data_IF_896936508574
#
_entry.id   IF_896936508574
#
_cell.length_a   1.000
_cell.length_b   1.000
_cell.length_c   1.000
_cell.angle_alpha   90.00
_cell.angle_beta   90.00
_cell.angle_gamma   90.00
#
_symmetry.space_group_name_H-M   'P 1'
#
loop_
_entity.id
_entity.type
_entity.pdbx_description
1 polymer ?
#
# COMPACT_ATOMS: atom_id res chain seq x y z
N UNK A 1 -0.36 -6.17 -13.28
CA UNK A 1 -1.15 -6.66 -12.71
C UNK A 1 -2.47 -5.72 -12.25
N UNK A 2 -4.03 -6.49 -12.58
CA UNK A 2 -5.03 -5.68 -12.52
C UNK A 2 -5.94 -5.56 -11.54
N UNK A 3 -5.75 -6.25 -10.26
CA UNK A 3 -6.95 -6.65 -9.00
C UNK A 3 -5.36 -5.90 -7.80
N UNK A 4 -6.26 -5.22 -6.54
CA UNK A 4 -5.76 -4.80 -5.66
C UNK A 4 -6.67 -5.20 -4.62
N UNK A 5 -7.75 -5.53 -4.61
CA UNK A 5 -8.74 -6.08 -3.87
C UNK A 5 -8.76 -7.26 -3.38
N UNK A 6 -8.09 -7.65 -2.50
CA UNK A 6 -7.78 -9.19 -2.02
C UNK A 6 -9.05 -9.76 -0.65
N UNK A 7 -9.71 -8.64 0.01
CA UNK A 7 -10.34 -9.10 1.01
C UNK A 7 -11.89 -9.85 1.14
N UNK A 8 -12.23 -9.89 0.18
CA UNK A 8 -12.90 -10.86 -0.29
C UNK A 8 -12.39 -12.38 0.09
N UNK A 9 -11.78 -12.47 -0.65
CA UNK A 9 -10.46 -13.86 -0.87
C UNK A 9 -9.84 -14.06 0.72
N UNK A 10 -9.67 -13.02 1.07
CA UNK A 10 -9.01 -13.30 2.17
C UNK A 10 -9.89 -14.12 3.75
N UNK A 11 -10.98 -12.98 3.84
CA UNK A 11 -12.44 -13.95 4.62
C UNK A 11 -12.46 -15.62 4.15
N UNK A 12 -12.75 -15.34 3.00
CA UNK A 12 -13.17 -17.01 2.67
C UNK A 12 -11.96 -17.84 3.02
N UNK A 13 -10.56 -17.86 2.79
CA UNK A 13 -9.85 -18.35 3.35
C UNK A 13 -9.58 -19.13 4.50
N UNK A 14 -9.66 -20.78 4.35
CA UNK A 14 -9.22 -21.64 5.13
C UNK A 14 -8.11 -22.43 5.26
N UNK A 15 -6.94 -21.77 4.58
CA UNK A 15 -5.92 -22.28 4.84
C UNK A 15 -4.92 -20.68 5.26
N UNK A 16 -4.13 -21.28 6.42
CA UNK A 16 -3.49 -20.29 6.87
C UNK A 16 -2.66 -19.62 6.09
N UNK A 17 -1.62 -20.17 5.10
CA UNK A 17 -0.54 -19.67 4.79
C UNK A 17 -0.92 -18.49 3.82
N UNK A 18 -1.87 -19.11 2.70
CA UNK A 18 -3.25 -18.17 1.86
C UNK A 18 -3.39 -17.31 2.81
N UNK A 19 -4.14 -17.33 3.78
CA UNK A 19 -4.69 -16.78 4.53
C UNK A 19 -4.11 -15.06 4.78
N UNK A 20 -2.51 -15.73 5.28
CA UNK A 20 -1.87 -14.34 6.04
C UNK A 20 -1.15 -13.91 4.84
N UNK A 21 -1.19 -14.81 3.57
CA UNK A 21 -0.82 -13.93 1.94
C UNK A 21 -1.50 -12.65 1.51
N UNK A 22 -3.30 -12.92 1.71
CA UNK A 22 -3.79 -12.35 1.69
C UNK A 22 -4.19 -11.08 2.70
N UNK A 23 -3.83 -11.05 3.75
CA UNK A 23 -3.55 -10.38 4.77
C UNK A 23 -2.60 -9.25 4.36
N UNK A 24 -2.03 -9.60 4.01
CA UNK A 24 -0.68 -9.33 4.13
C UNK A 24 -0.89 -8.21 2.71
N UNK A 25 -1.24 -8.39 1.44
CA UNK A 25 -1.85 -7.95 0.18
C UNK A 25 -2.72 -7.06 0.39
N UNK A 26 -3.72 -7.39 1.56
CA UNK A 26 -4.90 -6.17 1.84
C UNK A 26 -4.56 -5.17 2.59
N UNK A 27 -3.81 -5.54 3.65
CA UNK A 27 -3.52 -4.10 4.39
C UNK A 27 -2.15 -4.03 4.93
N UNK A 28 -1.11 -4.49 4.37
CA UNK A 28 0.48 -4.25 5.01
C UNK A 28 1.27 -3.47 4.05
N UNK A 29 1.92 -2.70 4.49
CA UNK A 29 2.92 -2.17 3.20
C UNK A 29 4.32 -3.18 3.81
N UNK A 30 5.37 -3.13 3.00
CA UNK A 30 6.61 -3.72 2.69
C UNK A 30 7.35 -3.80 3.79
N UNK A 31 7.03 -2.53 4.75
CA UNK A 31 8.47 -2.59 5.84
C UNK A 31 7.09 -3.23 7.00
N UNK A 32 6.20 -3.09 7.39
CA UNK A 32 5.31 -4.34 8.07
C UNK A 32 5.94 -5.54 8.34
N UNK A 33 6.13 -6.07 6.87
CA UNK A 33 6.48 -7.35 7.05
C UNK A 33 7.59 -8.13 7.33
N UNK A 34 7.88 -8.96 8.25
CA UNK A 34 9.58 -9.26 8.81
C UNK A 34 9.71 -10.04 7.73
N UNK A 35 10.87 -10.03 7.78
CA UNK A 35 12.43 -10.27 6.58
C UNK A 35 12.09 -11.81 6.36
N UNK A 36 12.24 -12.45 7.21
CA UNK A 36 11.87 -14.01 7.19
C UNK A 36 10.69 -14.14 6.64
N UNK A 37 9.93 -13.42 6.31
CA UNK A 37 8.44 -13.77 5.34
C UNK A 37 9.02 -13.40 3.49
N UNK A 38 9.33 -12.24 4.05
CA UNK A 38 9.98 -11.52 2.82
C UNK A 38 10.53 -12.73 1.75
N UNK A 39 11.68 -12.70 2.70
CA UNK A 39 12.64 -14.25 1.90
C UNK A 39 11.84 -15.44 1.78
N UNK A 40 10.88 -15.91 2.04
CA UNK A 40 9.70 -16.84 1.24
C UNK A 40 9.45 -16.03 -0.08
N UNK A 41 9.16 -15.17 -0.69
CA UNK A 41 8.64 -14.51 -1.41
C UNK A 41 8.77 -14.70 -3.34
N UNK A 42 8.79 -14.98 -3.63
CA UNK A 42 8.71 -14.76 -4.98
C UNK A 42 8.70 -13.24 -6.00
N UNK A 43 9.83 -13.30 -6.66
CA UNK A 43 9.37 -11.58 -7.44
C UNK A 43 8.08 -10.89 -7.22
N UNK A 44 7.08 -11.84 -8.04
CA UNK A 44 6.06 -11.24 -8.57
C UNK A 44 5.20 -11.07 -7.07
N UNK A 45 5.84 -11.49 -6.33
CA UNK A 45 4.90 -11.37 -4.97
C UNK A 45 5.56 -9.89 -3.86
N UNK A 46 7.12 -9.89 -4.27
CA UNK A 46 7.26 -9.02 -3.79
C UNK A 46 6.98 -7.37 -4.59
N UNK A 47 7.14 -7.71 -5.63
CA UNK A 47 6.81 -6.25 -6.64
C UNK A 47 5.33 -5.91 -6.49
N UNK A 48 4.73 -7.03 -6.20
CA UNK A 48 3.14 -6.22 -5.84
C UNK A 48 2.99 -5.90 -4.63
N UNK A 49 3.75 -6.08 -3.60
CA UNK A 49 3.69 -5.48 -2.48
C UNK A 49 4.47 -4.47 -2.30
N UNK A 50 5.51 -3.90 -2.87
CA UNK A 50 5.83 -2.62 -3.28
C UNK A 50 5.16 -1.66 -4.32
N UNK A 51 4.49 -2.27 -4.92
CA UNK A 51 3.13 -1.18 -5.55
C UNK A 51 2.07 -0.79 -4.83
N UNK A 52 1.76 -2.26 -3.89
CA UNK A 52 0.79 -1.31 -2.42
C UNK A 52 1.55 -0.74 -1.62
N UNK A 53 2.54 -0.91 -1.72
CA UNK A 53 3.26 -0.06 -0.66
C UNK A 53 3.29 1.52 -1.17
N UNK A 54 3.95 1.85 -2.77
CA UNK A 54 3.80 2.99 -3.05
C UNK A 54 2.55 3.29 -3.32
N UNK A 55 0.95 2.61 -3.38
CA UNK A 55 -0.20 3.32 -2.95
C UNK A 55 -0.47 4.27 -2.02
N UNK A 56 0.25 3.21 -0.96
CA UNK A 56 -0.02 3.78 0.38
C UNK A 56 0.66 4.82 0.41
N UNK A 57 1.50 5.31 -0.02
CA UNK A 57 2.47 6.24 0.58
C UNK A 57 1.62 7.69 -0.59
N UNK A 58 1.30 7.52 -1.60
CA UNK A 58 0.25 8.10 -2.59
C UNK A 58 -0.76 8.36 -1.56
N UNK A 59 -1.79 7.68 -0.92
CA UNK A 59 -2.75 7.76 -0.42
C UNK A 59 -2.55 9.20 0.65
N UNK A 60 -1.47 9.57 1.43
CA UNK A 60 -0.77 10.16 2.20
C UNK A 60 0.13 11.13 1.52
N UNK A 61 0.54 11.62 0.74
CA UNK A 61 1.26 12.80 -0.41
C UNK A 61 1.14 13.00 -1.51
N UNK A 62 0.77 14.42 -1.54
CA UNK A 62 0.42 14.87 -3.07
C UNK A 62 1.77 14.77 -3.92
N UNK A 63 2.92 15.25 -3.70
CA UNK A 63 4.26 15.32 -3.92
C UNK A 63 5.32 14.40 -3.71
N UNK A 64 5.46 13.35 -3.86
CA UNK A 64 6.91 12.08 -3.58
C UNK A 64 7.73 12.63 -3.82
N UNK A 65 9.21 12.01 -3.84
CA UNK A 65 10.42 12.16 -3.93
C UNK A 65 10.90 10.96 -4.36
N UNK A 66 11.95 10.26 -5.14
CA UNK A 66 12.00 9.31 -5.52
C UNK A 66 12.63 8.62 -4.09
N UNK A 67 13.74 9.30 -3.46
CA UNK A 67 14.14 8.97 -2.11
C UNK A 67 13.08 8.35 -1.48
N UNK A 68 12.24 9.00 -0.78
CA UNK A 68 10.46 8.60 -0.07
C UNK A 68 10.37 7.05 -0.35
N UNK A 69 9.85 6.71 -2.25
CA UNK A 69 9.50 5.56 -2.79
C UNK A 69 10.40 4.32 -2.59
N UNK A 70 11.69 4.56 -2.38
CA UNK A 70 12.84 4.16 -2.08
C UNK A 70 13.25 3.19 -0.89
N UNK A 71 12.83 3.96 -0.23
CA UNK A 71 12.74 3.68 1.22
C UNK A 71 11.26 3.10 1.72
N UNK A 72 10.53 2.91 1.11
CA UNK A 72 8.86 3.11 1.58
C UNK A 72 8.22 1.65 0.78
N UNK A 73 9.56 1.12 -0.22
CA UNK A 73 8.70 0.30 -1.12
C UNK A 73 10.12 -0.68 -1.38
N UNK A 74 11.18 -0.54 -0.25
CA UNK A 74 12.31 -1.13 -0.48
C UNK A 74 13.10 -1.11 -1.72
N UNK A 75 13.34 -0.20 -2.25
CA UNK A 75 13.93 -0.43 -4.39
C UNK A 75 15.02 0.60 -3.89
N UNK A 76 15.87 0.18 -4.39
CA UNK A 76 17.62 0.96 -4.91
C UNK A 76 18.24 2.02 -5.33
N UNK A 77 17.36 1.81 -7.02
CA UNK A 77 17.80 2.56 -7.88
C UNK A 77 16.66 3.47 -8.78
N UNK A 78 16.71 4.23 -9.54
CA UNK A 78 15.51 5.13 -9.70
C UNK A 78 14.94 4.48 -11.08
N UNK A 79 15.73 3.73 -11.84
CA UNK A 79 14.68 2.76 -12.82
C UNK A 79 13.87 2.03 -12.16
N UNK A 80 13.95 1.49 -10.85
CA UNK A 80 13.03 0.65 -10.09
C UNK A 80 11.65 1.47 -9.46
N UNK A 81 12.19 3.00 -9.18
CA UNK A 81 10.94 3.82 -8.92
C UNK A 81 10.57 4.19 -9.70
N UNK A 82 10.59 4.47 -11.27
CA UNK A 82 10.09 4.42 -12.28
C UNK A 82 8.90 3.45 -12.94
N UNK A 83 9.76 2.46 -13.00
CA UNK A 83 8.36 1.26 -13.31
C UNK A 83 7.15 1.07 -12.25
N UNK A 84 7.86 1.27 -10.66
CA UNK A 84 7.05 0.81 -9.97
C UNK A 84 5.91 2.47 -9.91
N UNK A 85 6.10 3.33 -9.97
CA UNK A 85 5.48 4.90 -10.86
C UNK A 85 4.71 4.11 -12.23
N UNK A 86 5.12 3.83 -12.69
CA UNK A 86 4.36 3.24 -14.32
C UNK A 86 3.36 2.30 -13.88
N UNK A 87 3.86 1.17 -12.99
CA UNK A 87 2.57 0.40 -12.44
C UNK A 87 1.74 0.68 -11.54
N UNK A 88 1.88 1.82 -11.01
CA UNK A 88 1.23 2.36 -9.75
C UNK A 88 -0.52 3.25 -10.78
N UNK A 89 0.28 3.53 -12.31
CA UNK A 89 -0.74 4.64 -13.06
C UNK A 89 -1.71 3.62 -12.83
N UNK A 90 -2.05 2.69 -12.69
CA UNK A 90 -3.61 1.90 -12.73
C UNK A 90 -4.28 2.24 -12.29
N UNK A 91 -3.80 2.03 -10.65
CA UNK A 91 -4.96 3.28 -9.65
C UNK A 91 -4.46 4.54 -9.58
N UNK A 92 -3.61 5.05 -9.54
CA UNK A 92 -3.79 6.53 -9.58
C UNK A 92 -3.06 7.53 -10.80
N UNK A 93 -3.92 8.77 -10.99
CA UNK A 93 -3.10 9.14 -11.87
C UNK A 93 -2.11 9.84 -11.76
N UNK A 94 -0.76 10.09 -11.69
CA UNK A 94 0.07 11.24 -11.19
C UNK A 94 1.04 11.31 -12.71
N UNK A 95 1.80 12.59 -12.61
CA UNK A 95 2.92 13.11 -13.13
C UNK A 95 4.44 12.75 -12.70
N UNK A 96 5.17 12.58 -13.40
CA UNK A 96 6.56 12.05 -13.03
C UNK A 96 7.50 12.99 -13.56
N UNK A 97 8.28 13.59 -12.79
CA UNK A 97 9.46 14.54 -13.29
C UNK A 97 10.53 13.42 -12.62
N UNK A 98 11.11 13.12 -13.67
CA UNK A 98 12.72 12.39 -13.97
C UNK A 98 14.28 13.68 -13.41
N UNK A 99 13.72 14.79 -13.74
CA UNK A 99 14.60 15.98 -13.95
C UNK A 99 14.86 16.36 -11.63
N UNK A 100 13.76 16.63 -11.59
CA UNK A 100 13.84 16.25 -10.32
C UNK A 100 13.13 15.67 -9.21
N UNK A 101 12.95 14.44 -9.64
CA UNK A 101 13.00 13.37 -9.14
C UNK A 101 12.16 13.56 -8.17
N UNK A 102 10.83 14.09 -8.73
CA UNK A 102 9.85 13.39 -8.00
C UNK A 102 8.13 12.99 -8.80
N UNK A 103 7.45 12.93 -7.70
CA UNK A 103 6.00 11.99 -8.38
C UNK A 103 4.94 13.07 -8.09
N UNK A 104 3.94 13.56 -8.85
CA UNK A 104 2.83 14.55 -7.86
C UNK A 104 1.95 13.63 -8.88
N UNK A 105 0.96 13.56 -7.67
CA UNK A 105 -0.61 12.52 -7.46
C UNK A 105 -1.70 14.09 -7.72
N UNK A 106 -2.10 13.07 -8.85
CA UNK A 106 -3.28 14.16 -9.55
C UNK A 106 -4.68 13.52 -9.07
N UNK A 107 -4.92 12.25 -9.03
CA UNK A 107 -6.16 11.56 -8.82
C UNK A 107 -5.90 9.71 -8.52
N UNK A 108 -6.97 9.82 -7.21
CA UNK A 108 -7.07 8.34 -6.97
C UNK A 108 -7.87 7.67 -7.85
N UNK A 109 -8.12 6.28 -8.39
CA UNK A 109 -8.81 5.71 -9.04
C UNK A 109 -9.24 4.51 -8.37
N UNK A 110 -8.68 4.13 -7.70
CA UNK A 110 -8.67 2.92 -6.62
C UNK A 110 -8.11 3.28 -5.68
N UNK A 111 -8.60 2.00 -4.25
CA UNK A 111 -7.90 1.81 -3.16
C UNK A 111 -7.59 0.48 -2.55
N UNK A 112 -6.75 0.28 -2.04
CA UNK A 112 -6.57 -0.64 -1.00
C UNK A 112 -7.80 -1.29 -0.04
N UNK A 113 -7.77 -2.38 0.31
CA UNK A 113 -8.91 -2.73 1.50
C UNK A 113 -8.59 -2.45 3.06
N UNK A 114 -9.58 -1.97 3.19
CA UNK A 114 -9.86 -1.65 4.36
C UNK A 114 -9.57 -2.92 5.52
N UNK A 115 -8.77 -2.78 6.95
CA UNK A 115 -9.36 -3.60 7.55
C UNK A 115 -10.82 -3.63 8.76
N UNK A 116 -11.46 -4.32 8.88
CA UNK A 116 -12.68 -4.05 9.89
C UNK A 116 -12.86 -5.09 10.69
N UNK A 117 -11.67 -5.45 11.08
CA UNK A 117 -11.62 -6.89 12.34
C UNK A 117 -12.47 -8.15 11.76
N UNK A 118 -12.45 -8.34 10.97
CA UNK A 118 -13.40 -9.20 10.44
C UNK A 118 -12.85 -11.22 10.68
N UNK A 119 -11.23 -10.80 10.75
CA UNK A 119 -10.47 -11.84 11.10
C UNK A 119 -9.04 -11.39 11.75
N UNK A 120 -8.34 -12.53 12.17
CA UNK A 120 -7.31 -12.23 12.51
C UNK A 120 -6.44 -11.98 11.97
N UNK A 121 -5.19 -11.18 12.04
CA UNK A 121 -3.83 -10.79 11.17
C UNK A 121 -2.84 -11.28 11.12
N UNK A 122 -2.27 -11.87 10.61
CA UNK A 122 -0.79 -12.41 11.06
C UNK A 122 0.36 -11.82 12.09
N UNK A 123 -0.07 -9.70 11.51
CA UNK A 123 0.90 -9.42 12.37
C UNK A 123 0.00 -8.15 13.09
N UNK A 124 1.16 -7.39 13.54
CA UNK A 124 0.01 -6.24 14.92
C UNK A 124 -1.29 -5.72 13.66
N UNK A 125 -2.08 -4.78 14.46
CA UNK A 125 -3.37 -4.22 13.75
C UNK A 125 -2.47 -3.06 12.58
N UNK A 126 -3.19 -3.77 11.39
CA UNK A 126 -2.70 -2.64 10.41
C UNK A 126 -3.51 -1.38 10.80
N UNK A 127 -2.62 -0.54 10.33
CA UNK A 127 -2.42 1.19 10.30
C UNK A 127 -4.18 1.09 9.29
N UNK A 128 -4.43 0.64 8.30
CA UNK A 128 -4.99 1.08 6.91
C UNK A 128 -6.57 0.26 8.17
N UNK A 129 -7.27 0.97 8.84
CA UNK A 129 -8.43 -0.19 9.72
C UNK A 129 -9.34 0.84 9.83
N UNK A 130 -10.43 0.72 9.85
CA UNK A 130 -12.17 1.35 9.99
C UNK A 130 -11.50 1.69 11.25
N UNK A 131 -11.27 1.66 12.65
CA UNK A 131 -10.76 2.28 13.58
C UNK A 131 -10.08 4.05 13.48
N UNK A 132 -8.64 3.31 12.44
CA UNK A 132 -8.34 4.53 12.08
C UNK A 132 -9.23 5.66 11.04
N UNK A 133 -9.70 5.45 10.25
CA UNK A 133 -10.10 6.27 8.96
C UNK A 133 -11.36 6.62 9.89
N UNK A 134 -11.92 6.12 10.92
CA UNK A 134 -13.34 6.80 11.65
C UNK A 134 -12.49 8.11 12.63
N UNK A 135 -10.95 7.48 13.41
CA UNK A 135 -10.59 8.21 13.98
C UNK A 135 -10.36 9.62 13.12
N UNK A 136 -9.41 9.81 11.89
CA UNK A 136 -9.05 10.53 11.24
C UNK A 136 -10.26 11.26 10.38
N UNK A 137 -11.69 11.00 10.32
CA UNK A 137 -12.58 11.87 9.94
C UNK A 137 -13.18 12.59 11.17
N UNK A 138 -12.87 12.25 12.25
CA UNK A 138 -13.72 12.72 13.35
C UNK A 138 -12.55 14.37 13.51
N UNK A 139 -11.29 13.41 13.76
CA UNK A 139 -10.44 14.94 14.08
C UNK A 139 -10.26 15.82 13.01
N UNK A 140 -10.42 15.30 11.80
CA UNK A 140 -11.01 16.59 10.12
C UNK A 140 -12.33 17.35 10.82
N UNK A 141 -12.83 16.89 11.38
CA UNK A 141 -14.64 17.64 11.66
C UNK A 141 -14.21 18.23 12.27
N UNK A 142 -13.49 17.85 13.57
CA UNK A 142 -12.97 18.81 14.76
C UNK A 142 -12.55 19.76 14.18
N UNK A 143 -11.32 19.64 12.79
CA UNK A 143 -10.29 21.05 12.94
C UNK A 143 -11.49 21.97 11.75
N UNK A 144 -12.37 21.42 11.12
CA UNK A 144 -13.12 22.51 10.29
C UNK A 144 -13.76 23.40 10.92
N UNK A 145 -14.40 22.75 12.53
CA UNK A 145 -15.77 23.20 13.42
C UNK A 145 -14.80 24.25 13.98
N UNK A 146 -13.79 23.93 14.81
CA UNK A 146 -13.00 25.34 15.47
C UNK A 146 -12.36 26.37 14.49
#
# INVERSE_FOLDING_TARGET
MTVINYKRWWVQSNDLQQSNLLAILCFYDIEDVPQSILAGFNENTLRKLRVLSLLSLCETSAHIKYEHIKEKCDVKNDEDVEELLIQVQLFVDLKIDSVTRTAAILKHKASRDIYGGEKTVPFGSPVRSKTQILSELVNWKRSITD
#
